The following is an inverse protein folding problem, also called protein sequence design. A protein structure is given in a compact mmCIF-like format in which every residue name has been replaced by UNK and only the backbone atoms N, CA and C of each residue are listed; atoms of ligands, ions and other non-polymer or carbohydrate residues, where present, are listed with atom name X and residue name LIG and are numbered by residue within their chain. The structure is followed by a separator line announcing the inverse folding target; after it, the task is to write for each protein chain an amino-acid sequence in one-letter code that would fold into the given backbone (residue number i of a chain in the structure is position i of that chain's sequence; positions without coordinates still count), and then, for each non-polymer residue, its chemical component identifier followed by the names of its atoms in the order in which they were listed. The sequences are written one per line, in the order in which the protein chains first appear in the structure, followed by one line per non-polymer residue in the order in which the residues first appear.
data_IF_974169463209
#
_entry.id   IF_974169463209
#
_cell.length_a   1.000
_cell.length_b   1.000
_cell.length_c   1.000
_cell.angle_alpha   90.00
_cell.angle_beta   90.00
_cell.angle_gamma   90.00
#
_symmetry.space_group_name_H-M   'P 1'
#
loop_
_entity.id
_entity.type
_entity.pdbx_description
1 polymer ?
#
# COMPACT_ATOMS: atom_id res chain seq x y z
N UNK A 1 -14.96 -21.03 13.27
CA UNK A 1 -14.60 -20.98 11.89
C UNK A 1 -14.02 -19.56 11.81
N UNK A 2 -13.11 -19.42 11.13
CA UNK A 2 -12.54 -17.94 10.75
C UNK A 2 -13.88 -17.70 10.08
N UNK A 3 -14.14 -15.95 10.24
CA UNK A 3 -15.12 -15.28 9.89
C UNK A 3 -14.23 -13.99 8.63
N UNK A 4 -14.51 -14.60 7.31
CA UNK A 4 -14.09 -13.98 6.08
C UNK A 4 -14.74 -12.34 6.55
N UNK A 5 -13.96 -11.39 5.79
CA UNK A 5 -14.34 -10.03 6.01
C UNK A 5 -14.56 -9.58 4.22
N UNK A 6 -15.80 -10.18 3.90
CA UNK A 6 -16.06 -10.51 2.47
C UNK A 6 -16.91 -9.02 2.13
N UNK A 7 -16.72 -8.18 2.94
CA UNK A 7 -17.40 -6.53 2.48
C UNK A 7 -15.64 -5.93 1.95
N UNK A 8 -15.06 -5.88 2.23
CA UNK A 8 -13.25 -5.51 1.99
C UNK A 8 -12.94 -5.98 0.68
N UNK A 9 -12.68 -4.49 -0.01
CA UNK A 9 -12.30 -4.26 -1.44
C UNK A 9 -11.00 -3.66 -1.54
N UNK A 10 -9.73 -4.06 -2.16
CA UNK A 10 -8.47 -3.35 -1.99
C UNK A 10 -7.71 -3.19 -3.45
N UNK A 11 -7.56 -1.74 -4.03
CA UNK A 11 -6.66 -1.59 -4.73
C UNK A 11 -5.09 -1.28 -4.51
N UNK A 12 -4.35 -2.22 -4.50
CA UNK A 12 -3.19 -1.99 -4.52
C UNK A 12 -2.13 -1.55 -5.10
N UNK A 13 -1.72 -0.83 -5.17
CA UNK A 13 -0.62 -0.49 -6.42
C UNK A 13 1.17 0.30 -5.82
N UNK A 14 1.39 -0.32 -6.46
CA UNK A 14 3.04 -1.16 -6.17
C UNK A 14 3.99 -0.47 -7.35
N UNK A 15 4.36 0.81 -7.73
CA UNK A 15 5.38 1.02 -9.23
C UNK A 15 6.24 0.30 -9.28
N UNK A 16 7.09 0.08 -8.48
CA UNK A 16 8.36 -1.06 -8.64
C UNK A 16 8.98 0.22 -9.98
N UNK A 17 9.12 -1.17 -11.09
CA UNK A 17 9.85 -0.52 -11.80
C UNK A 17 9.13 0.49 -12.97
N UNK A 18 9.90 1.79 -13.28
CA UNK A 18 9.32 2.48 -13.89
C UNK A 18 9.54 2.53 -15.59
N UNK A 19 8.74 2.68 -16.70
CA UNK A 19 9.61 2.50 -17.93
C UNK A 19 10.50 3.45 -18.26
N UNK A 20 10.57 4.76 -17.41
CA UNK A 20 11.98 5.35 -17.47
C UNK A 20 13.28 5.13 -16.08
N UNK A 21 13.31 4.39 -16.14
CA UNK A 21 14.62 3.06 -14.97
C UNK A 21 14.98 3.83 -13.54
N UNK A 22 15.56 5.45 -14.21
CA UNK A 22 16.01 6.21 -13.05
C UNK A 22 14.91 6.64 -12.39
N UNK A 23 13.71 6.32 -12.25
CA UNK A 23 12.24 6.47 -11.25
C UNK A 23 12.30 4.83 -10.73
N UNK A 24 12.56 4.24 -10.76
CA UNK A 24 12.06 2.90 -10.68
C UNK A 24 12.53 2.98 -8.61
N UNK A 25 11.51 2.34 -8.31
CA UNK A 25 11.30 2.46 -6.98
C UNK A 25 11.20 0.90 -6.50
N UNK A 26 11.94 -0.39 -6.67
CA UNK A 26 11.49 -1.50 -6.37
C UNK A 26 10.59 -2.20 -4.49
N UNK A 27 11.31 -1.45 -4.07
CA UNK A 27 10.27 -1.33 -2.36
C UNK A 27 9.19 -1.90 -2.66
N UNK A 28 8.54 -0.55 -3.42
CA UNK A 28 6.60 -0.22 -3.44
C UNK A 28 6.63 -1.67 -3.78
N UNK A 29 6.93 -2.38 -4.82
CA UNK A 29 6.34 -3.68 -5.19
C UNK A 29 6.10 -4.52 -3.72
N UNK A 30 7.37 -4.72 -3.09
CA UNK A 30 7.31 -5.05 -1.57
C UNK A 30 6.42 -4.86 -0.85
N UNK A 31 5.83 -3.81 -0.71
CA UNK A 31 5.28 -3.02 0.12
C UNK A 31 3.65 -3.51 0.14
N UNK A 32 3.17 -3.13 -1.44
CA UNK A 32 2.00 -3.96 -2.13
C UNK A 32 1.85 -5.36 -1.71
N UNK A 33 2.79 -6.33 -2.30
CA UNK A 33 2.65 -7.71 -1.73
C UNK A 33 2.61 -8.11 -0.34
N UNK A 34 3.51 -7.30 0.90
CA UNK A 34 3.35 -7.38 1.72
C UNK A 34 2.32 -7.21 2.81
N UNK A 35 1.34 -6.21 1.99
CA UNK A 35 -0.08 -5.42 2.49
C UNK A 35 -1.02 -6.62 1.74
N UNK A 36 -0.74 -7.45 0.84
CA UNK A 36 -1.35 -8.16 0.19
C UNK A 36 -1.98 -9.31 0.89
N UNK A 37 -0.68 -9.99 1.24
CA UNK A 37 -0.22 -11.54 1.67
C UNK A 37 -1.22 -10.92 3.24
N UNK A 38 -0.81 -9.73 4.09
CA UNK A 38 -1.78 -9.58 5.15
C UNK A 38 -3.16 -9.66 4.90
N UNK A 39 -3.35 -9.20 4.02
CA UNK A 39 -5.32 -8.94 3.76
C UNK A 39 -5.80 -10.36 3.37
N UNK A 40 -5.03 -11.00 2.80
CA UNK A 40 -5.88 -12.34 2.57
C UNK A 40 -5.50 -13.23 3.55
N UNK A 41 -4.62 -13.11 4.13
CA UNK A 41 -4.41 -14.32 5.13
C UNK A 41 -6.07 -14.54 6.25
N UNK A 42 -6.26 -16.07 6.01
CA UNK A 42 -6.95 -15.88 6.96
C UNK A 42 -7.31 -16.14 8.70
N UNK A 43 -6.18 -15.47 8.91
CA UNK A 43 -5.51 -15.87 10.59
C UNK A 43 -5.39 -14.70 10.89
N UNK A 44 -5.16 -13.50 9.31
CA UNK A 44 -4.94 -11.67 9.75
C UNK A 44 -6.12 -11.51 9.87
N UNK A 45 -5.81 -10.28 8.31
CA UNK A 45 -7.61 -9.40 8.18
C UNK A 45 -8.40 -10.57 7.35
N UNK A 46 -8.24 -11.63 6.85
CA UNK A 46 -9.35 -12.64 6.10
C UNK A 46 -10.00 -11.99 4.71
N UNK A 47 -9.52 -11.12 4.12
CA UNK A 47 -10.64 -10.69 2.74
C UNK A 47 -9.81 -12.26 2.19
N UNK A 48 -11.60 -12.05 1.56
CA UNK A 48 -11.40 -13.12 0.16
C UNK A 48 -10.29 -13.04 -0.78
N UNK A 49 -9.35 -14.90 -1.08
CA UNK A 49 -8.12 -14.05 -2.06
C UNK A 49 -9.04 -14.39 -3.57
N UNK A 50 -9.12 -13.01 -3.87
CA UNK A 50 -9.71 -13.29 -5.37
C UNK A 50 -9.98 -11.72 -6.04
N UNK A 51 -10.18 -12.09 -7.29
CA UNK A 51 -9.73 -10.66 -8.39
C UNK A 51 -10.95 -9.85 -8.23
N UNK A 52 -12.17 -10.70 -7.10
CA UNK A 52 -13.39 -9.47 -7.00
C UNK A 52 -13.78 -8.57 -5.96
N UNK A 53 -12.38 -9.34 -4.97
CA UNK A 53 -11.68 -8.61 -3.89
C UNK A 53 -11.15 -7.34 -3.49
N UNK A 54 -10.14 -7.81 -4.24
CA UNK A 54 -8.20 -7.73 -4.50
C UNK A 54 -7.95 -7.75 -6.14
N UNK A 55 -7.74 -6.32 -6.20
CA UNK A 55 -6.70 -6.10 -7.69
C UNK A 55 -5.11 -5.52 -6.59
N UNK A 56 -4.21 -5.86 -7.15
CA UNK A 56 -2.53 -5.46 -7.37
C UNK A 56 -1.79 -5.09 -8.63
N UNK A 57 -1.48 -3.95 -8.61
CA UNK A 57 -1.10 -3.50 -9.67
C UNK A 57 0.54 -2.81 -9.50
N UNK A 58 1.43 -3.71 -10.05
CA UNK A 58 3.04 -3.57 -9.63
C UNK A 58 3.38 -3.63 -11.17
N UNK A 59 4.83 -2.97 -11.58
CA UNK A 59 5.75 -2.54 -12.52
C UNK A 59 5.21 -2.17 -13.17
N UNK A 60 5.02 -2.68 -14.26
CA UNK A 60 4.50 -2.99 -15.78
C UNK A 60 2.76 -2.52 -15.93
N UNK A 61 2.05 -3.11 -14.77
CA UNK A 61 1.07 -3.23 -14.43
C UNK A 61 0.48 -1.74 -14.26
N UNK A 62 1.03 -1.22 -13.24
CA UNK A 62 1.05 0.07 -12.46
C UNK A 62 0.83 1.68 -13.64
N UNK A 63 0.29 1.20 -15.06
CA UNK A 63 0.09 2.22 -15.63
C UNK A 63 -1.22 2.92 -15.55
N UNK A 64 -1.05 4.41 -16.06
CA UNK A 64 -1.94 4.91 -15.67
C UNK A 64 -3.43 5.00 -15.95
N UNK A 65 -3.58 4.12 -16.84
CA UNK A 65 -5.24 3.21 -17.41
C UNK A 65 -5.65 2.70 -16.53
N UNK A 66 -4.53 2.19 -16.29
CA UNK A 66 -4.63 0.25 -15.33
C UNK A 66 -4.98 1.38 -13.76
N UNK A 67 -4.59 1.97 -13.02
CA UNK A 67 -4.97 2.63 -11.78
C UNK A 67 -6.42 3.30 -12.03
N UNK A 68 -6.76 4.30 -12.77
CA UNK A 68 -7.99 4.70 -13.28
C UNK A 68 -8.90 3.57 -13.36
N UNK A 69 -8.65 2.53 -14.22
CA UNK A 69 -9.46 1.40 -13.73
C UNK A 69 -9.83 0.62 -13.03
N UNK A 70 -8.66 0.87 -12.07
CA UNK A 70 -9.03 0.01 -10.82
C UNK A 70 -9.95 0.88 -9.93
N UNK A 71 -9.85 2.28 -9.82
CA UNK A 71 -10.21 3.05 -9.13
C UNK A 71 -11.91 2.82 -9.25
N UNK A 72 -12.00 2.87 -10.88
CA UNK A 72 -14.11 2.47 -11.43
C UNK A 72 -14.21 1.25 -10.94
N UNK A 73 -13.23 0.34 -11.19
CA UNK A 73 -13.72 -1.07 -10.58
C UNK A 73 -13.93 -0.98 -8.90
N UNK A 74 -13.47 -0.05 -8.09
CA UNK A 74 -13.57 -0.10 -6.81
C UNK A 74 -15.27 0.75 -6.78
N UNK A 75 -15.20 1.64 -7.72
CA UNK A 75 -16.94 2.13 -7.61
C UNK A 75 -17.74 1.19 -7.75
N UNK A 76 -17.55 0.18 -9.21
CA UNK A 76 -18.30 -0.74 -9.39
C UNK A 76 -18.88 -1.64 -7.82
N UNK A 77 -17.69 -1.73 -7.22
CA UNK A 77 -18.03 -2.78 -6.09
C UNK A 77 -18.56 -2.04 -4.98
N UNK A 78 -18.23 -0.92 -4.67
CA UNK A 78 -18.90 0.22 -3.86
C UNK A 78 -20.40 0.11 -4.10
N UNK A 79 -21.12 -0.17 -5.25
CA UNK A 79 -22.29 0.46 -5.88
C UNK A 79 -22.77 -0.96 -5.18
N UNK A 80 -22.31 -1.98 -6.00
CA UNK A 80 -23.16 -3.57 -5.30
C UNK A 80 -23.46 -3.69 -3.97
N UNK A 81 -21.99 -3.44 -2.93
CA UNK A 81 -21.68 -3.88 -1.76
C UNK A 81 -22.37 -2.73 -0.70
N UNK A 82 -23.60 -2.03 -0.15
CA UNK A 82 -23.83 -1.30 0.49
C UNK A 82 -22.97 -1.20 1.98
N UNK A 83 -22.29 -2.59 2.23
CA UNK A 83 -21.60 -2.08 3.74
C UNK A 83 -19.98 -2.26 3.26
N UNK A 84 -19.62 -1.61 1.89
CA UNK A 84 -17.94 -2.35 1.37
C UNK A 84 -17.46 -1.46 2.13
N UNK A 85 -15.87 -1.63 2.22
CA UNK A 85 -14.70 -1.14 3.30
C UNK A 85 -14.41 -1.09 1.97
N UNK A 86 -13.47 -0.04 1.68
CA UNK A 86 -12.46 0.33 0.31
C UNK A 86 -11.12 0.54 1.03
N UNK A 87 -10.31 -0.10 0.58
CA UNK A 87 -8.52 0.30 0.64
C UNK A 87 -7.81 0.56 -0.76
N UNK A 88 -7.76 2.28 -0.74
CA UNK A 88 -6.52 2.28 -1.86
C UNK A 88 -5.40 2.39 -1.74
N UNK A 89 -4.35 1.88 -1.60
CA UNK A 89 -2.75 1.88 -0.89
C UNK A 89 -1.61 2.25 -2.76
N UNK A 90 -1.12 3.35 -1.77
CA UNK A 90 -0.20 3.57 -3.28
C UNK A 90 0.65 3.79 -2.89
N UNK A 91 2.11 3.26 -2.94
CA UNK A 91 3.16 3.28 -2.66
C UNK A 91 4.14 3.53 -3.77
N UNK A 92 4.66 4.20 -4.13
CA UNK A 92 5.34 4.84 -5.17
C UNK A 92 5.93 6.45 -5.42
N UNK A 93 6.32 7.18 -6.20
CA UNK A 93 6.77 9.03 -5.97
C UNK A 93 5.94 9.70 -6.37
N UNK A 94 5.42 10.38 -5.41
CA UNK A 94 4.74 11.87 -5.13
C UNK A 94 5.24 13.31 -5.27
N UNK A 95 5.08 14.06 -6.30
CA UNK A 95 6.09 15.03 -6.76
C UNK A 95 5.08 16.26 -7.07
N UNK A 96 5.61 17.71 -6.71
CA UNK A 96 4.62 18.72 -7.33
C UNK A 96 5.19 19.44 -7.91
N UNK A 97 4.73 19.63 -9.08
CA UNK A 97 5.37 20.60 -10.01
C UNK A 97 5.58 21.93 -9.41
N UNK A 98 6.32 22.64 -9.36
CA UNK A 98 6.59 24.03 -8.78
C UNK A 98 6.23 25.35 -9.57
N UNK A 99 6.10 25.22 -10.77
CA UNK A 99 5.60 26.27 -11.70
C UNK A 99 4.03 26.49 -11.84
N UNK A 100 3.09 25.56 -11.23
CA UNK A 100 1.45 25.88 -10.80
C UNK A 100 1.00 24.84 -9.77
N UNK A 101 2.20 24.06 -9.08
CA UNK A 101 1.59 23.53 -7.65
C UNK A 101 1.18 22.28 -7.74
N UNK A 102 0.60 21.95 -8.66
CA UNK A 102 0.08 20.41 -8.88
C UNK A 102 1.13 19.46 -8.65
N UNK A 103 0.03 18.62 -7.78
CA UNK A 103 0.81 17.43 -7.53
C UNK A 103 0.33 16.37 -8.27
N UNK A 104 1.30 15.60 -8.13
CA UNK A 104 1.35 14.08 -9.35
C UNK A 104 2.04 12.73 -8.77
N UNK A 105 1.15 11.65 -8.93
CA UNK A 105 1.64 10.03 -8.56
C UNK A 105 2.29 9.74 -9.81
N UNK A 106 3.63 9.19 -9.56
CA UNK A 106 4.41 9.11 -11.03
C UNK A 106 4.62 7.00 -10.92
N UNK A 107 3.82 6.62 -11.96
CA UNK A 107 3.17 5.42 -12.41
C UNK A 107 4.04 5.10 -13.43
N UNK A 108 4.16 3.94 -13.13
CA UNK A 108 4.73 3.15 -14.54
C UNK A 108 5.64 3.48 -15.69
N UNK A 109 4.15 3.98 -16.12
CA UNK A 109 4.83 4.63 -17.98
C UNK A 109 4.58 6.29 -17.67
N UNK A 110 4.64 6.77 -17.04
CA UNK A 110 5.56 8.24 -16.51
C UNK A 110 6.32 8.25 -18.28
N UNK A 111 6.60 9.35 -18.49
CA UNK A 111 7.12 10.34 -19.61
C UNK A 111 7.68 11.43 -18.94
N UNK A 112 9.25 11.09 -19.02
CA UNK A 112 10.37 11.97 -18.32
C UNK A 112 10.02 13.38 -19.21
N UNK A 113 9.93 13.55 -20.12
CA UNK A 113 9.96 14.57 -21.16
C UNK A 113 8.84 15.03 -21.27
N UNK A 114 7.49 15.11 -20.48
CA UNK A 114 6.32 15.16 -20.87
C UNK A 114 5.97 14.93 -19.02
N UNK A 115 6.61 15.28 -18.04
CA UNK A 115 6.02 14.43 -16.93
C UNK A 115 4.56 15.27 -16.65
N UNK A 116 4.52 16.63 -16.45
CA UNK A 116 2.93 16.73 -16.24
C UNK A 116 1.51 16.44 -16.77
N UNK A 117 2.42 15.97 -18.38
CA UNK A 117 0.87 15.48 -19.24
C UNK A 117 0.64 13.89 -19.06
N UNK A 118 1.57 13.08 -18.71
CA UNK A 118 1.93 12.13 -18.67
C UNK A 118 1.63 11.28 -16.92
N UNK A 119 1.95 11.70 -16.30
CA UNK A 119 1.70 11.51 -14.84
C UNK A 119 1.01 11.42 -14.34
N UNK A 120 -0.10 10.61 -13.30
CA UNK A 120 -1.18 11.18 -12.85
C UNK A 120 -1.56 11.99 -11.90
N UNK A 121 -2.12 13.38 -12.25
CA UNK A 121 -2.40 14.11 -11.30
C UNK A 121 -3.06 14.05 -10.37
N UNK A 122 -3.18 14.42 -9.01
CA UNK A 122 -4.02 14.73 -7.85
C UNK A 122 -5.26 14.39 -8.19
N UNK A 123 -5.30 15.63 -9.25
CA UNK A 123 -6.95 16.07 -9.52
C UNK A 123 -7.80 14.69 -10.15
N UNK A 124 -7.40 14.21 -11.26
CA UNK A 124 -7.46 13.28 -11.62
C UNK A 124 -7.39 11.70 -10.47
N UNK A 125 -6.49 11.72 -10.08
CA UNK A 125 -6.94 10.59 -9.00
C UNK A 125 -7.98 10.97 -7.60
N UNK A 126 -8.22 12.13 -7.21
CA UNK A 126 -9.03 13.04 -6.67
C UNK A 126 -10.75 12.75 -7.26
N UNK A 127 -10.88 13.00 -8.50
CA UNK A 127 -11.84 13.51 -9.01
C UNK A 127 -12.78 11.06 -8.96
N UNK A 128 -11.49 10.24 -9.46
CA UNK A 128 -11.92 9.21 -9.52
C UNK A 128 -12.56 8.73 -8.21
N UNK A 129 -11.58 8.82 -7.34
CA UNK A 129 -11.90 8.53 -5.74
C UNK A 129 -13.13 9.18 -5.27
N UNK A 130 -13.65 10.35 -6.21
CA UNK A 130 -14.96 11.19 -5.33
C UNK A 130 -15.93 10.17 -5.89
N UNK A 131 -15.88 9.61 -7.47
CA UNK A 131 -16.86 8.61 -8.46
C UNK A 131 -17.20 7.15 -6.95
N UNK A 132 -15.89 6.75 -6.15
CA UNK A 132 -16.50 5.86 -5.29
C UNK A 132 -17.41 6.38 -4.46
N UNK A 133 -18.73 5.70 -4.10
CA UNK A 133 -19.79 6.33 -3.52
C UNK A 133 -19.72 5.24 -2.27
N UNK A 134 -19.22 5.04 -1.16
CA UNK A 134 -19.15 3.94 0.20
C UNK A 134 -19.03 5.41 0.91
N UNK A 135 -19.29 4.54 2.61
CA UNK A 135 -19.39 5.32 3.64
C UNK A 135 -18.03 5.35 4.31
N UNK A 136 -17.36 4.06 3.55
CA UNK A 136 -16.07 3.43 4.68
C UNK A 136 -14.69 3.67 3.06
N UNK A 137 -14.43 4.56 2.86
CA UNK A 137 -13.01 4.60 2.21
C UNK A 137 -11.92 5.11 2.91
N UNK A 138 -10.67 3.98 2.99
CA UNK A 138 -9.29 4.24 3.27
C UNK A 138 -8.31 4.48 2.64
N UNK A 139 -7.83 5.37 1.96
CA UNK A 139 -7.03 6.20 0.94
C UNK A 139 -4.95 6.27 1.92
N UNK A 140 -4.38 5.31 1.68
CA UNK A 140 -2.87 5.32 2.49
C UNK A 140 -2.44 5.87 0.68
N UNK A 141 -1.45 6.79 0.94
CA UNK A 141 -0.58 7.16 0.46
C UNK A 141 1.09 6.94 0.79
N UNK A 142 1.89 6.08 0.37
CA UNK A 142 2.81 5.81 0.96
C UNK A 142 3.91 5.89 -0.12
N UNK A 143 4.00 7.77 -0.28
CA UNK A 143 5.15 8.46 -1.51
C UNK A 143 6.19 8.53 -0.75
N UNK A 144 7.23 7.47 -1.39
CA UNK A 144 8.71 7.99 -0.81
C UNK A 144 9.25 8.69 -1.60
N UNK A 145 10.42 9.72 -1.06
CA UNK A 145 11.46 10.39 -1.67
C UNK A 145 12.98 9.10 -1.64
N UNK A 146 13.56 9.22 -2.88
CA UNK A 146 14.41 8.16 -3.10
C UNK A 146 15.47 7.68 -2.55
N UNK A 147 15.45 8.80 -1.39
CA UNK A 147 16.59 9.36 -0.48
C UNK A 147 16.81 7.88 1.00
N UNK A 148 15.60 7.34 0.97
CA UNK A 148 15.40 6.44 1.91
C UNK A 148 16.10 4.75 1.78
N UNK A 149 16.56 4.58 0.00
CA UNK A 149 17.06 3.42 -0.20
C UNK A 149 17.92 2.51 -0.34
N UNK A 150 18.92 3.26 0.68
CA UNK A 150 20.77 2.78 0.76
C UNK A 150 20.74 1.74 2.13
N UNK A 151 21.05 1.05 1.55
CA UNK A 151 21.95 -0.25 2.39
C UNK A 151 23.18 0.86 1.71
N UNK A 152 24.43 0.52 3.18
CA UNK A 152 25.67 0.95 2.95
C UNK A 152 26.51 0.57 2.06
N UNK A 153 26.16 -0.56 0.77
CA UNK A 153 27.03 -1.04 -0.47
C UNK A 153 26.43 0.00 -1.45
N UNK A 154 25.39 0.10 -1.52
CA UNK A 154 24.47 1.03 -2.92
C UNK A 154 24.30 2.55 -2.84
N UNK A 155 24.20 2.95 -1.61
CA UNK A 155 24.15 4.50 -1.16
C UNK A 155 24.61 5.13 -1.65
N UNK A 156 25.61 5.02 -2.35
CA UNK A 156 26.53 6.51 -2.57
C UNK A 156 26.06 6.28 -4.50
N UNK A 157 26.05 5.03 -4.98
CA UNK A 157 25.12 5.22 -6.12
C UNK A 157 23.89 5.63 -6.66
N UNK A 158 22.77 4.94 -5.39
CA UNK A 158 21.87 5.62 -4.94
C UNK A 158 21.75 7.27 -5.03
N UNK A 159 22.56 7.94 -4.32
CA UNK A 159 22.71 9.37 -4.01
C UNK A 159 23.09 10.02 -5.72
N UNK A 160 23.83 9.70 -6.00
CA UNK A 160 24.28 10.18 -7.40
C UNK A 160 23.00 9.78 -8.45
N UNK A 161 22.49 8.65 -8.58
CA UNK A 161 21.27 8.87 -9.37
C UNK A 161 19.93 9.87 -8.67
N UNK A 162 19.89 9.58 -7.66
CA UNK A 162 18.80 10.71 -7.02
C UNK A 162 19.45 12.17 -7.34
N UNK A 163 21.20 12.76 -7.20
CA UNK A 163 20.91 14.27 -7.50
C UNK A 163 20.88 14.38 -8.71
N UNK A 164 21.32 13.33 -9.62
CA UNK A 164 20.74 13.54 -10.96
C UNK A 164 19.29 13.71 -11.52
N UNK A 165 17.89 13.14 -10.78
CA UNK A 165 17.28 13.12 -11.10
C UNK A 165 16.48 14.79 -10.89
N UNK A 166 17.06 14.78 -9.77
CA UNK A 166 16.66 16.84 -9.10
C UNK A 166 17.41 17.34 -10.35
N UNK A 167 18.78 17.13 -10.83
CA UNK A 167 18.95 18.15 -11.70
C UNK A 167 17.93 17.94 -12.97
N UNK A 168 17.62 16.82 -13.63
CA UNK A 168 16.60 16.54 -14.73
C UNK A 168 15.16 16.80 -14.70
N UNK A 169 15.16 17.57 -13.32
CA UNK A 169 13.72 17.45 -13.04
C UNK A 169 13.28 18.79 -12.52
N UNK A 170 14.10 20.04 -12.54
CA UNK A 170 14.38 20.68 -11.57
C UNK A 170 13.32 21.69 -11.59
N UNK A 171 12.12 21.58 -11.98
CA UNK A 171 11.03 22.25 -12.00
C UNK A 171 10.03 21.68 -10.96
N UNK A 172 10.27 20.12 -10.66
CA UNK A 172 9.20 19.01 -9.88
C UNK A 172 10.38 19.26 -8.57
N UNK A 173 9.71 19.15 -7.43
CA UNK A 173 10.07 19.08 -5.93
C UNK A 173 9.05 17.23 -5.78
N UNK A 174 9.67 16.88 -5.03
CA UNK A 174 9.35 15.85 -4.69
C UNK A 174 8.72 15.97 -2.96
N UNK A 175 7.30 15.55 -2.61
CA UNK A 175 6.99 16.23 -1.54
C UNK A 175 5.72 14.85 -0.86
N UNK A 176 5.24 14.98 0.11
CA UNK A 176 4.20 14.30 0.62
C UNK A 176 3.13 14.91 0.03
N UNK A 177 1.71 13.95 0.04
CA UNK A 177 0.95 14.61 -0.51
C UNK A 177 0.35 15.99 0.25
N UNK A 178 -0.10 17.21 -0.74
CA UNK A 178 -0.68 18.48 0.26
C UNK A 178 -1.56 17.63 1.03
N UNK A 179 -1.67 18.97 1.74
CA UNK A 179 -3.14 19.40 2.77
C UNK A 179 -4.50 19.58 2.06
N UNK A 180 -4.33 20.20 0.57
CA UNK A 180 -5.00 20.88 -0.18
C UNK A 180 -5.53 19.44 -1.16
N UNK A 181 -4.54 18.63 -1.29
CA UNK A 181 -5.44 17.60 -2.32
C UNK A 181 -6.28 16.23 -1.15
N UNK A 182 -5.75 16.12 -0.14
CA UNK A 182 -6.53 15.46 1.44
C UNK A 182 -7.57 15.92 1.68
N UNK A 183 -7.76 17.28 1.42
CA UNK A 183 -8.99 18.39 1.57
C UNK A 183 -9.73 18.28 0.52
N UNK A 184 -9.52 17.59 -0.54
CA UNK A 184 -9.87 17.58 -1.74
C UNK A 184 -10.86 15.79 -2.03
N UNK A 185 -9.64 15.12 -1.76
CA UNK A 185 -10.47 13.92 -1.54
C UNK A 185 -11.88 13.65 -0.57
N UNK A 186 -11.66 14.22 0.44
CA UNK A 186 -12.57 14.17 1.51
C UNK A 186 -14.20 15.10 1.70
N UNK A 187 -14.08 15.80 0.57
CA UNK A 187 -15.12 16.77 0.49
C UNK A 187 -16.15 15.58 -0.20
N UNK A 188 -16.15 14.38 -0.36
CA UNK A 188 -17.08 13.34 -0.11
C UNK A 188 -17.20 12.62 1.37
N UNK A 189 -18.08 12.17 1.70
CA UNK A 189 -18.34 11.63 3.43
C UNK A 189 -17.95 10.22 3.09
N UNK A 190 -17.51 9.47 4.33
CA UNK A 190 -16.91 8.40 4.33
C UNK A 190 -15.37 7.95 3.94
N UNK A 191 -14.49 9.12 4.17
CA UNK A 191 -13.10 9.38 3.59
C UNK A 191 -11.63 9.56 4.62
N UNK A 192 -11.16 8.66 4.61
CA UNK A 192 -9.81 8.47 5.50
C UNK A 192 -8.33 8.97 4.40
N UNK A 193 -7.75 9.94 4.92
CA UNK A 193 -6.64 9.60 4.30
C UNK A 193 -5.13 9.69 5.08
N UNK A 194 -4.46 8.61 4.80
CA UNK A 194 -3.32 8.41 5.47
C UNK A 194 -1.91 8.87 4.58
N UNK A 195 -1.36 9.59 4.88
CA UNK A 195 0.32 9.65 4.21
C UNK A 195 1.50 9.19 5.11
N UNK A 196 2.33 8.47 4.88
CA UNK A 196 3.57 7.97 5.34
C UNK A 196 4.59 9.11 5.77
N UNK A 197 4.33 10.29 5.22
CA UNK A 197 5.29 11.22 5.59
C UNK A 197 4.55 13.01 5.72
N UNK A 198 4.57 13.96 6.23
CA UNK A 198 4.57 15.41 5.64
C UNK A 198 5.55 16.14 5.42
N UNK A 199 5.20 17.01 4.75
CA UNK A 199 5.90 17.98 3.96
C UNK A 199 6.95 17.64 3.33
N UNK A 200 8.17 17.96 3.45
CA UNK A 200 9.82 17.49 3.25
C UNK A 200 10.69 16.40 3.48
N UNK A 201 9.58 15.60 4.39
CA UNK A 201 10.19 14.17 4.92
C UNK A 201 10.31 13.17 4.32
N UNK A 202 11.04 12.61 4.06
CA UNK A 202 11.07 11.76 3.37
C UNK A 202 10.42 10.44 4.11
N UNK A 203 10.04 9.04 3.65
CA UNK A 203 9.37 8.11 3.79
C UNK A 203 10.63 6.97 3.93
N UNK A 204 10.57 6.53 4.87
CA UNK A 204 12.34 5.77 4.90
C UNK A 204 12.17 3.65 4.94
N UNK A 205 12.67 2.98 3.89
CA UNK A 205 12.74 1.80 3.58
C UNK A 205 13.13 1.28 5.16
N UNK A 206 12.80 0.04 5.56
CA UNK A 206 13.02 -0.31 6.79
C UNK A 206 14.46 -1.18 7.15
N UNK A 207 14.04 -1.84 5.69
CA UNK A 207 15.31 -3.32 5.53
C UNK A 207 15.07 -3.71 4.09
N UNK A 208 16.17 -4.30 3.32
CA UNK A 208 15.41 -5.07 1.91
C UNK A 208 13.74 -5.92 2.14
N UNK A 209 12.99 -5.78 3.20
CA UNK A 209 11.42 -6.49 3.45
C UNK A 209 10.82 -5.56 2.77
N UNK A 210 10.57 -3.84 3.40
CA UNK A 210 9.57 -2.96 2.92
C UNK A 210 9.75 -1.72 3.68
N UNK A 211 8.92 -0.62 3.34
CA UNK A 211 9.23 0.52 3.87
C UNK A 211 9.20 0.53 5.78
N UNK A 212 9.12 1.52 6.45
CA UNK A 212 8.86 1.41 7.69
C UNK A 212 7.38 1.75 7.76
N UNK A 213 6.88 2.52 7.27
CA UNK A 213 5.65 2.67 7.41
C UNK A 213 4.67 1.67 6.62
N UNK A 214 4.96 0.73 5.79
CA UNK A 214 4.27 -0.52 5.46
C UNK A 214 4.49 -1.72 6.58
N UNK A 215 6.10 -2.02 7.22
CA UNK A 215 6.01 -2.39 8.42
C UNK A 215 5.54 -2.37 9.52
N UNK A 216 5.06 -0.96 10.23
CA UNK A 216 4.02 -1.06 11.06
C UNK A 216 2.70 -0.99 10.27
N UNK A 217 2.48 -0.65 9.71
CA UNK A 217 1.04 -0.53 9.37
C UNK A 217 0.32 -2.29 9.29
N UNK A 218 1.20 -3.42 8.70
CA UNK A 218 1.12 -4.54 8.90
C UNK A 218 1.10 -5.45 10.63
N UNK A 219 1.90 -4.43 11.46
CA UNK A 219 1.76 -4.47 12.80
C UNK A 219 0.98 -4.18 13.45
N UNK A 220 -0.29 -3.03 12.99
CA UNK A 220 -1.39 -2.59 13.09
C UNK A 220 -2.18 -3.14 12.58
N UNK A 221 -2.54 -4.08 11.37
CA UNK A 221 -3.35 -4.86 10.78
C UNK A 221 -3.36 -6.36 11.72
N UNK A 222 -2.24 -6.38 12.45
CA UNK A 222 -1.81 -7.40 13.25
C UNK A 222 -2.57 -7.68 14.80
N UNK A 223 -2.91 -6.80 15.31
CA UNK A 223 -3.48 -5.74 16.31
C UNK A 223 -2.42 -4.72 17.28
N UNK A 224 -1.81 -4.42 16.76
CA UNK A 224 -1.11 -3.08 17.18
C UNK A 224 -2.13 -2.08 17.27
N UNK A 225 -1.92 -1.74 18.77
CA UNK A 225 -2.66 -0.90 19.35
C UNK A 225 -4.39 -1.04 19.32
N UNK A 226 -4.57 -2.35 18.69
CA UNK A 226 -5.51 -2.86 19.55
C UNK A 226 -5.50 -3.27 21.31
N UNK A 227 -7.17 -3.49 22.46
CA UNK A 227 -7.01 -3.37 23.09
C UNK A 227 -7.78 -5.29 22.99
N UNK A 228 -7.49 -6.05 24.43
CA UNK A 228 -7.90 -7.24 24.95
C UNK A 228 -9.23 -7.67 24.29
N UNK A 229 -9.66 -8.39 23.43
CA UNK A 229 -10.82 -8.69 23.27
C UNK A 229 -11.44 -8.45 21.86
N UNK A 230 -10.48 -7.42 21.78
CA UNK A 230 -10.81 -6.67 20.49
C UNK A 230 -10.80 -7.60 18.77
N UNK A 231 -11.53 -7.59 18.25
CA UNK A 231 -11.98 -9.00 17.38
C UNK A 231 -11.81 -8.26 15.89
N UNK A 232 -11.59 -6.68 15.48
CA UNK A 232 -11.62 -5.82 14.11
C UNK A 232 -10.50 -4.91 14.21
N UNK A 233 -9.98 -4.79 13.31
CA UNK A 233 -8.94 -3.53 12.85
C UNK A 233 -9.78 -2.49 12.74
N UNK A 234 -10.06 -1.60 13.56
CA UNK A 234 -10.43 -0.26 12.94
C UNK A 234 -9.44 1.19 12.39
N UNK A 235 -9.43 2.08 12.00
CA UNK A 235 -8.76 2.79 11.10
C UNK A 235 -8.15 3.76 12.94
N UNK A 236 -8.49 3.81 13.45
CA UNK A 236 -8.11 4.70 14.99
C UNK A 236 -6.79 3.68 15.33
N UNK A 237 -7.30 2.48 15.51
CA UNK A 237 -5.98 1.57 15.67
C UNK A 237 -4.96 1.60 14.73
N UNK A 238 -5.20 1.64 13.20
CA UNK A 238 -3.72 2.19 12.33
C UNK A 238 -3.20 3.18 12.83
N UNK A 239 -3.81 4.23 13.11
CA UNK A 239 -3.09 5.69 13.53
C UNK A 239 -2.73 5.97 14.66
N UNK A 240 -3.24 5.31 15.71
CA UNK A 240 -2.67 5.59 16.89
C UNK A 240 -1.54 4.32 17.28
N UNK A 241 -1.44 3.28 16.21
CA UNK A 241 0.08 2.49 16.21
C UNK A 241 1.14 3.37 15.49
N UNK A 242 0.64 3.49 14.22
CA UNK A 242 1.32 4.45 13.15
C UNK A 242 2.14 5.62 13.83
N UNK A 243 1.06 6.67 14.15
CA UNK A 243 1.89 7.84 14.96
C UNK A 243 3.14 7.45 15.95
N UNK A 244 3.17 6.67 16.39
CA UNK A 244 3.94 6.12 17.41
C UNK A 244 4.94 5.72 16.70
N UNK A 245 5.17 4.46 16.03
CA UNK A 245 5.93 3.44 15.55
C UNK A 245 6.96 4.06 14.79
N UNK A 246 6.23 4.90 13.75
CA UNK A 246 7.36 5.26 12.50
C UNK A 246 7.96 6.17 12.23
N UNK A 247 7.26 7.51 13.78
CA UNK A 247 8.73 8.14 13.82
C UNK A 247 9.78 7.86 14.78
N UNK A 248 9.50 6.40 15.42
CA UNK A 248 10.46 5.97 16.89
C UNK A 248 11.30 5.10 15.80
N UNK A 249 10.86 4.32 14.78
CA UNK A 249 11.78 3.48 13.71
C UNK A 249 12.44 4.32 12.95
N UNK A 250 12.37 5.38 12.75
CA UNK A 250 12.94 6.39 11.24
C UNK A 250 13.98 7.10 12.84
N UNK A 251 13.76 7.82 13.47
CA UNK A 251 14.91 8.52 14.51
C UNK A 251 15.91 7.08 14.83
N UNK A 252 15.43 5.90 15.16
CA UNK A 252 16.39 4.97 15.61
C UNK A 252 17.18 4.35 14.50
N UNK A 253 16.50 4.41 13.31
CA UNK A 253 17.65 3.42 11.97
C UNK A 253 18.39 4.67 11.54
N UNK A 254 17.53 5.75 11.13
CA UNK A 254 18.25 6.86 10.40
C UNK A 254 18.63 8.23 11.13
N UNK A 255 18.60 8.40 12.48
CA UNK A 255 18.61 9.31 12.87
C UNK A 255 17.97 10.59 12.32
N UNK A 256 16.88 10.17 11.83
CA UNK A 256 15.53 10.91 10.66
C UNK A 256 14.43 11.07 11.88
N UNK A 257 13.62 12.36 10.88
CA UNK A 257 12.05 12.96 10.97
C UNK A 257 11.34 11.84 10.26
N UNK A 258 9.92 11.15 10.60
CA UNK A 258 9.11 10.70 9.53
C UNK A 258 7.65 10.86 10.32
N UNK A 259 7.29 11.36 10.47
CA UNK A 259 5.63 12.12 10.89
C UNK A 259 4.55 11.32 9.45
N UNK A 260 3.62 10.41 9.56
CA UNK A 260 3.07 10.27 9.06
C UNK A 260 1.41 11.30 9.30
N UNK A 261 0.58 11.77 8.38
CA UNK A 261 -0.25 12.30 8.57
C UNK A 261 -1.99 11.60 8.08
N UNK A 262 -2.34 11.74 9.29
CA UNK A 262 -4.10 11.41 9.13
C UNK A 262 -4.96 12.16 8.89
N UNK A 263 -5.42 12.23 8.45
CA UNK A 263 -7.24 12.48 8.55
C UNK A 263 -8.24 11.74 8.22
N UNK A 264 -9.16 11.52 9.97
CA UNK A 264 -10.06 11.00 9.93
C UNK A 264 -11.44 11.19 10.47
N UNK A 265 -11.48 12.39 9.63
CA UNK A 265 -13.12 13.48 9.63
C UNK A 265 -14.11 12.26 9.19
N UNK A 266 -14.25 11.35 8.53
CA UNK A 266 -15.18 10.69 8.28
C UNK A 266 -15.60 9.34 9.28
N UNK A 267 -14.51 9.40 10.66
CA UNK A 267 -15.20 8.15 11.25
C UNK A 267 -13.92 7.04 11.85
N UNK A 268 -14.49 6.65 12.64
CA UNK A 268 -13.16 5.00 13.07
C UNK A 268 -14.64 3.84 12.53
N UNK A 269 -14.34 3.49 10.68
CA UNK A 269 -14.87 1.91 10.95
C UNK A 269 -13.91 1.20 10.79
N UNK A 270 -14.45 0.00 10.42
CA UNK A 270 -13.61 -1.40 10.32
C UNK A 270 -12.81 -1.60 9.08
N UNK A 271 -11.26 -1.86 9.18
CA UNK A 271 -10.65 -1.99 7.76
C UNK A 271 -10.67 -3.43 7.80
N UNK A 272 -10.77 -3.93 8.78
CA UNK A 272 -9.87 -5.82 8.98
C UNK A 272 -10.82 -6.85 10.26
N UNK A 273 -10.80 -8.16 9.63
CA UNK A 273 -11.23 -8.45 11.15
C UNK A 273 -9.65 -8.87 11.34
N UNK A 274 -9.78 -9.14 13.09
CA UNK A 274 -8.47 -9.50 13.59
C UNK A 274 -8.40 -10.99 14.19
N UNK A 275 -7.15 -10.92 13.54
CA UNK A 275 -6.81 -12.43 13.42
C UNK A 275 -7.92 -13.43 13.48
N UNK A 276 -8.27 -12.88 12.08
CA UNK A 276 -10.23 -13.95 11.19
C UNK A 276 -11.11 -13.49 12.27
N UNK A 277 -11.28 -12.78 12.92
CA UNK A 277 -12.27 -12.76 14.07
C UNK A 277 -12.16 -13.30 15.30
N UNK A 278 -11.20 -14.05 15.45
CA UNK A 278 -10.58 -14.72 16.63
C UNK A 278 -10.49 -13.66 18.10
N UNK A 279 -9.91 -12.24 17.80
CA UNK A 279 -9.18 -11.32 18.42
C UNK A 279 -7.93 -11.37 19.23
N UNK A 280 -7.89 -10.19 20.15
CA UNK A 280 -6.37 -10.50 20.79
C UNK A 280 -6.59 -11.40 21.83
N UNK A 281 -5.60 -12.13 22.02
CA UNK A 281 -5.90 -12.65 23.60
C UNK A 281 -5.85 -11.93 24.82
N UNK A 282 -6.07 -12.25 26.26
CA UNK A 282 -6.15 -11.10 27.15
C UNK A 282 -5.05 -10.65 27.20
N UNK A 283 -4.24 -11.39 27.41
CA UNK A 283 -2.44 -10.46 27.44
C UNK A 283 -2.41 -9.46 26.08
N UNK A 284 -3.42 -9.27 25.24
CA UNK A 284 -3.47 -8.06 24.39
C UNK A 284 -1.91 -8.21 23.21
N UNK A 285 -1.47 -7.44 22.31
CA UNK A 285 -0.60 -7.26 21.43
C UNK A 285 0.72 -7.65 21.92
N UNK A 286 1.46 -7.91 23.02
CA UNK A 286 2.66 -8.02 23.72
C UNK A 286 2.71 -9.59 23.91
N UNK A 287 1.46 -10.80 23.81
CA UNK A 287 1.32 -11.83 23.30
C UNK A 287 1.73 -12.28 22.30
N UNK A 288 0.65 -11.26 21.53
CA UNK A 288 1.34 -12.01 19.85
C UNK A 288 2.22 -11.72 18.88
N UNK A 289 2.71 -10.28 19.76
CA UNK A 289 3.56 -9.59 19.33
C UNK A 289 4.61 -10.24 18.19
N UNK A 290 5.39 -11.60 19.06
CA UNK A 290 6.64 -12.29 18.36
C UNK A 290 6.04 -12.85 17.65
N UNK A 291 4.62 -13.75 17.64
CA UNK A 291 4.08 -14.04 16.40
C UNK A 291 3.92 -13.27 15.15
N UNK A 292 3.42 -12.33 15.24
CA UNK A 292 3.09 -10.95 14.16
C UNK A 292 4.39 -10.88 13.72
N UNK A 293 5.22 -10.43 14.32
CA UNK A 293 6.69 -10.04 13.85
C UNK A 293 7.35 -11.19 12.61
N UNK A 294 7.02 -12.87 13.48
CA UNK A 294 7.55 -13.88 12.95
C UNK A 294 6.60 -13.91 11.28
N UNK A 295 5.85 -13.57 11.40
CA UNK A 295 4.64 -13.38 10.10
C UNK A 295 4.98 -12.84 9.14
N UNK A 296 5.38 -11.25 9.55
CA UNK A 296 5.93 -10.42 8.50
C UNK A 296 7.38 -10.95 8.20
N UNK A 297 7.84 -11.34 8.78
CA UNK A 297 9.59 -11.46 8.42
C UNK A 297 9.18 -12.83 7.81
N UNK A 298 8.24 -13.83 7.77
CA UNK A 298 7.86 -14.78 6.60
C UNK A 298 7.19 -14.33 4.75
N UNK A 299 6.82 -13.41 5.40
CA UNK A 299 6.10 -12.56 4.25
C UNK A 299 7.63 -12.08 3.39
N UNK A 300 8.38 -11.24 4.21
CA UNK A 300 8.88 -10.87 3.62
C UNK A 300 10.33 -11.64 2.94
N UNK A 301 10.44 -12.99 3.65
CA UNK A 301 11.21 -14.07 2.90
C UNK A 301 10.75 -14.40 2.15
N UNK A 302 9.03 -14.95 1.47
CA UNK A 302 8.76 -15.29 0.32
C UNK A 302 8.92 -14.29 -0.75
N UNK A 303 8.80 -13.21 -0.53
CA UNK A 303 9.18 -11.96 -1.47
C UNK A 303 10.06 -11.90 -1.88
N UNK A 304 10.84 -12.04 -1.18
CA UNK A 304 12.60 -11.91 -1.46
C UNK A 304 12.87 -13.11 -2.20
N UNK A 305 12.53 -14.58 -2.06
CA UNK A 305 12.77 -15.93 -2.37
C UNK A 305 12.70 -16.08 -3.76
N UNK A 306 11.21 -15.21 -3.80
CA UNK A 306 9.87 -15.86 -5.36
C UNK A 306 10.38 -14.44 -5.95
N UNK A 307 10.57 -13.07 -5.52
CA UNK A 307 10.38 -11.72 -6.50
C UNK A 307 8.77 -11.59 -6.26
N UNK A 308 7.98 -12.21 -5.73
CA UNK A 308 6.62 -11.87 -5.48
C UNK A 308 6.01 -13.06 -4.16
N UNK A 309 4.95 -12.43 -3.83
CA UNK A 309 4.23 -12.69 -2.85
C UNK A 309 3.06 -13.93 -3.68
N UNK A 310 3.52 -15.58 -3.58
CA UNK A 310 3.21 -16.44 -4.27
C UNK A 310 1.66 -17.22 -2.95
N UNK A 311 0.72 -16.96 -3.33
CA UNK A 311 -0.37 -18.03 -2.60
C UNK A 311 0.10 -19.51 -3.00
N UNK A 312 -1.15 -20.24 -1.53
CA UNK A 312 -1.04 -21.94 -2.64
C UNK A 312 -1.85 -21.35 -3.76
N UNK A 313 -2.82 -20.45 -3.92
CA UNK A 313 -3.96 -21.28 -5.21
C UNK A 313 -2.85 -20.39 -6.74
N UNK A 314 -2.23 -19.43 -6.41
CA UNK A 314 -0.96 -19.19 -7.41
C UNK A 314 0.08 -20.45 -8.06
N UNK A 315 0.36 -21.74 -7.22
CA UNK A 315 1.45 -22.21 -7.07
C UNK A 315 0.76 -23.25 -7.69
N UNK A 316 -0.72 -23.69 -7.34
CA UNK A 316 -2.08 -24.65 -7.97
C UNK A 316 -2.01 -24.17 -9.43
N UNK A 317 -2.55 -23.06 -9.45
CA UNK A 317 -2.97 -22.30 -10.76
C UNK A 317 -1.46 -22.46 -11.90
N UNK A 318 -0.09 -22.34 -10.95
CA UNK A 318 1.07 -22.34 -12.44
C UNK A 318 1.52 -24.00 -12.52
N UNK A 319 1.01 -25.01 -11.43
CA UNK A 319 0.99 -26.43 -11.65
C UNK A 319 0.18 -27.11 -12.35
N UNK A 320 -1.23 -26.37 -12.83
CA UNK A 320 -1.61 -26.71 -13.85
C UNK A 320 -1.36 -26.69 -15.00
N UNK A 321 -0.23 -26.88 -15.80
CA UNK A 321 -0.03 -27.43 -17.21
C UNK A 321 0.40 -28.87 -17.14
N UNK A 322 -0.32 -29.54 -16.06
CA UNK A 322 -0.45 -31.21 -16.54
C UNK A 322 -1.36 -31.75 -17.91
N UNK A 323 -0.31 -31.89 -18.62
CA UNK A 323 -0.27 -33.17 -19.74
C UNK A 323 -1.47 -34.08 -19.01
N UNK A 324 -2.74 -34.19 -19.00
CA UNK A 324 -3.87 -35.46 -18.70
C UNK A 324 -4.09 -36.01 -20.50
N UNK A 325 -2.70 -36.89 -20.82
CA UNK A 325 -3.15 -37.89 -21.76
C UNK A 325 -4.41 -38.25 -22.23
N UNK A 326 -4.94 -38.82 -23.47
CA UNK A 326 -5.93 -39.41 -23.48
C UNK A 326 -6.33 -40.80 -22.61
N UNK A 327 -7.51 -41.33 -22.12
CA UNK A 327 -7.82 -42.52 -22.34
C UNK A 327 -8.92 -42.75 -23.16
N UNK A 328 -8.82 -43.05 -24.23
CA UNK A 328 -9.86 -44.29 -24.68
C UNK A 328 -9.45 -45.27 -24.66
N UNK A 329 -11.16 -45.01 -23.82
CA UNK A 329 -11.74 -46.81 -23.39
C UNK A 329 -12.43 -47.15 -24.47
N UNK A 330 -11.52 -48.34 -24.98
CA UNK A 330 -11.89 -49.50 -26.11
C UNK A 330 -12.86 -50.29 -25.62
N UNK A 331 -14.00 -50.22 -26.83
CA UNK A 331 -15.12 -51.67 -26.90
C UNK A 331 -14.05 -52.24 -27.76
#
# INVERSE_FOLDING_TARGET
MTKRFSQGYALLIGVGESAYKPLSLPVTVKDTQAVYAALIDPDLCAYPDDKEHIRVLNNEEATRSAILDGLKWLKEKAQADREATVLVYYSGHGWVDKTDGRYYLLQHDVKPSKLAASALSAEAFTDALRQIQCDRLLVVIDSCHAAGMATSKDAETAARIDAELLKEFEDFERTALSKGVIDAIKQVKGRVVFTSSEGDQVSWVKDDSCSVYTYHLLEALQGAANQPGDREVKVSNLMNHLSKAVPETARKLYGAEQTPHFDMDAGDFIIANLRGGKGLPDKGWEQVKPEASHKINQIAQNIKQHGKFNTIIEKVSNAQNFHIGDVNHKS
#
